data_IF_318118024416
#
_entry.id   IF_318118024416
#
_cell.length_a   1.000
_cell.length_b   1.000
_cell.length_c   1.000
_cell.angle_alpha   90.00
_cell.angle_beta   90.00
_cell.angle_gamma   90.00
#
_symmetry.space_group_name_H-M   'P 1'
#
loop_
_entity.id
_entity.type
_entity.pdbx_description
1 polymer ?
#
# COMPACT_ATOMS: atom_id res chain seq x y z
N UNK A 1 -40.25 -41.35 -19.17
CA UNK A 1 -40.08 -41.13 -20.79
C UNK A 1 -39.78 -39.83 -21.58
N UNK A 2 -38.82 -40.41 -21.76
CA UNK A 2 -38.86 -38.71 -23.11
C UNK A 2 -39.13 -39.39 -24.17
N UNK A 3 -40.47 -38.31 -24.82
CA UNK A 3 -40.94 -37.90 -25.29
C UNK A 3 -40.27 -37.58 -26.94
N UNK A 4 -40.39 -38.40 -27.95
CA UNK A 4 -39.61 -37.72 -28.98
C UNK A 4 -40.19 -37.25 -29.73
N UNK A 5 -40.10 -35.73 -30.34
CA UNK A 5 -40.94 -35.09 -30.76
C UNK A 5 -39.98 -34.54 -32.25
N UNK A 6 -40.63 -35.10 -33.58
CA UNK A 6 -39.74 -34.62 -34.73
C UNK A 6 -40.72 -33.07 -34.74
N UNK A 7 -39.24 -32.50 -35.24
CA UNK A 7 -39.34 -31.00 -35.45
C UNK A 7 -39.52 -30.71 -37.42
N UNK A 8 -39.71 -30.03 -38.14
CA UNK A 8 -39.41 -29.76 -39.16
C UNK A 8 -38.53 -29.16 -39.37
N UNK A 9 -37.66 -28.68 -40.67
CA UNK A 9 -36.38 -28.33 -40.31
C UNK A 9 -36.52 -26.63 -40.30
N UNK A 10 -37.72 -25.77 -40.72
CA UNK A 10 -38.04 -24.48 -39.99
C UNK A 10 -37.65 -24.00 -38.81
N UNK A 11 -38.48 -24.80 -38.15
CA UNK A 11 -38.92 -24.61 -36.96
C UNK A 11 -37.55 -25.43 -35.85
N UNK A 12 -36.69 -26.39 -36.26
CA UNK A 12 -35.60 -26.82 -35.82
C UNK A 12 -34.44 -25.17 -35.89
N UNK A 13 -34.52 -24.68 -37.43
CA UNK A 13 -33.46 -23.32 -37.77
C UNK A 13 -34.11 -22.53 -36.65
N UNK A 14 -34.89 -21.79 -36.70
CA UNK A 14 -36.02 -20.51 -35.79
C UNK A 14 -35.33 -20.97 -34.31
N UNK A 15 -35.76 -22.42 -33.81
CA UNK A 15 -35.00 -22.95 -32.15
C UNK A 15 -33.64 -22.47 -31.99
N UNK A 16 -33.06 -22.96 -32.92
CA UNK A 16 -31.59 -23.09 -32.88
C UNK A 16 -30.84 -21.58 -32.82
N UNK A 17 -31.61 -20.90 -34.20
CA UNK A 17 -31.12 -19.33 -34.28
C UNK A 17 -31.85 -18.37 -32.85
N UNK A 18 -32.87 -18.97 -32.01
CA UNK A 18 -33.58 -17.93 -30.64
C UNK A 18 -32.27 -18.56 -29.63
N UNK A 19 -31.85 -19.47 -29.69
CA UNK A 19 -30.90 -20.35 -28.63
C UNK A 19 -29.92 -19.63 -29.56
N UNK A 20 -29.27 -19.55 -30.24
CA UNK A 20 -27.87 -18.88 -30.60
C UNK A 20 -27.11 -17.10 -29.97
N UNK A 21 -28.77 -16.35 -30.13
CA UNK A 21 -29.46 -15.25 -29.85
C UNK A 21 -29.31 -15.33 -27.80
N UNK A 22 -29.93 -16.45 -27.27
CA UNK A 22 -29.96 -16.49 -26.21
C UNK A 22 -28.74 -16.34 -25.58
N UNK A 23 -27.69 -17.08 -26.25
CA UNK A 23 -26.18 -17.54 -26.23
C UNK A 23 -24.99 -16.09 -26.28
N UNK A 24 -25.72 -15.22 -26.93
CA UNK A 24 -24.79 -13.69 -27.21
C UNK A 24 -25.21 -13.13 -26.13
N UNK A 25 -26.91 -13.11 -25.41
CA UNK A 25 -27.39 -12.49 -24.60
C UNK A 25 -26.80 -12.62 -22.84
N UNK A 26 -26.45 -14.12 -23.01
CA UNK A 26 -25.77 -14.26 -21.68
C UNK A 26 -24.44 -14.12 -21.86
N UNK A 27 -24.00 -14.54 -22.55
CA UNK A 27 -22.45 -13.87 -22.97
C UNK A 27 -21.69 -12.21 -22.42
N UNK A 28 -23.05 -11.22 -23.26
CA UNK A 28 -22.79 -9.85 -23.20
C UNK A 28 -23.25 -9.62 -21.41
N UNK A 29 -24.55 -10.39 -21.23
CA UNK A 29 -24.71 -10.04 -19.69
C UNK A 29 -23.54 -10.60 -19.23
N UNK A 30 -23.04 -11.68 -18.99
CA UNK A 30 -21.95 -12.04 -17.88
C UNK A 30 -20.58 -11.24 -18.21
N UNK A 31 -20.36 -10.62 -19.62
CA UNK A 31 -19.30 -9.51 -19.39
C UNK A 31 -19.27 -8.77 -18.93
N UNK A 32 -20.84 -7.94 -18.77
CA UNK A 32 -21.26 -6.51 -18.26
C UNK A 32 -21.26 -6.65 -16.53
N UNK A 33 -21.47 -8.20 -16.22
CA UNK A 33 -21.72 -8.39 -14.91
C UNK A 33 -19.98 -8.79 -14.15
N UNK A 34 -18.90 -8.85 -15.23
CA UNK A 34 -17.58 -9.07 -15.04
C UNK A 34 -17.19 -7.48 -15.00
N UNK A 35 -17.56 -6.81 -15.86
CA UNK A 35 -16.80 -5.28 -15.33
C UNK A 35 -17.59 -4.53 -14.45
N UNK A 36 -18.61 -4.74 -13.79
CA UNK A 36 -19.18 -4.08 -12.71
C UNK A 36 -18.77 -4.57 -11.46
N UNK A 37 -19.01 -5.82 -11.14
CA UNK A 37 -18.76 -6.57 -10.21
C UNK A 37 -17.37 -7.69 -10.45
N UNK A 38 -16.98 -7.96 -11.23
CA UNK A 38 -15.55 -9.11 -11.11
C UNK A 38 -14.33 -7.80 -11.09
N UNK A 39 -14.08 -6.55 -11.28
CA UNK A 39 -13.14 -5.69 -10.88
C UNK A 39 -12.96 -5.43 -9.64
N UNK A 40 -11.79 -5.61 -9.42
CA UNK A 40 -11.18 -5.76 -8.18
C UNK A 40 -10.71 -3.82 -8.20
N UNK A 41 -10.46 -3.16 -6.58
CA UNK A 41 -9.90 -2.29 -6.68
C UNK A 41 -8.63 -2.31 -6.31
N UNK A 42 -7.63 -1.72 -6.77
CA UNK A 42 -6.27 -1.64 -5.89
C UNK A 42 -6.33 -0.09 -5.33
N UNK A 43 -6.18 -0.39 -3.74
CA UNK A 43 -5.48 0.97 -3.23
C UNK A 43 -4.22 1.07 -2.72
N UNK A 44 -3.30 1.83 -3.22
CA UNK A 44 -1.85 1.96 -2.90
C UNK A 44 -1.71 2.82 -2.37
N UNK A 45 -1.44 2.76 -0.72
CA UNK A 45 -1.22 4.04 0.43
C UNK A 45 0.67 3.77 0.60
N UNK A 46 1.03 5.22 0.57
CA UNK A 46 2.52 5.64 1.15
C UNK A 46 2.53 6.23 1.98
N UNK A 47 3.13 5.56 3.05
CA UNK A 47 3.07 5.83 5.05
C UNK A 47 4.55 6.68 4.76
N UNK A 48 4.33 7.59 5.16
CA UNK A 48 5.59 9.15 5.64
C UNK A 48 5.84 9.07 7.15
N UNK A 49 6.51 8.98 7.82
CA UNK A 49 6.68 9.40 9.23
C UNK A 49 8.27 9.22 9.74
N UNK A 50 7.88 9.27 10.76
CA UNK A 50 9.42 9.22 12.57
C UNK A 50 9.14 8.24 12.87
N UNK A 51 10.13 7.04 13.11
CA UNK A 51 10.37 6.42 14.15
C UNK A 51 10.99 6.90 15.36
N UNK A 52 10.86 5.88 16.21
CA UNK A 52 11.22 5.86 17.67
C UNK A 52 12.69 6.81 17.97
N UNK A 53 13.51 6.74 16.64
CA UNK A 53 14.80 6.93 16.48
C UNK A 53 15.43 8.07 15.62
N UNK A 54 13.81 8.76 15.64
CA UNK A 54 13.74 9.60 14.77
C UNK A 54 14.35 10.02 13.00
N UNK A 55 14.29 8.68 12.72
CA UNK A 55 14.83 8.39 11.31
C UNK A 55 13.36 8.11 10.69
N UNK A 56 13.35 9.37 9.42
CA UNK A 56 12.27 9.29 8.02
C UNK A 56 12.36 7.69 7.54
N UNK A 57 10.78 7.45 7.61
CA UNK A 57 10.59 6.02 7.02
C UNK A 57 9.25 6.19 5.92
N UNK A 58 9.47 5.64 5.02
CA UNK A 58 9.02 5.73 3.63
C UNK A 58 8.26 4.33 3.54
N UNK A 59 7.22 4.06 3.50
CA UNK A 59 6.27 2.67 3.30
C UNK A 59 5.34 3.01 1.94
N UNK A 60 5.09 1.46 1.99
CA UNK A 60 4.31 1.15 0.95
C UNK A 60 3.33 -0.40 1.24
N UNK A 61 1.87 0.49 0.81
CA UNK A 61 0.87 -0.64 1.07
C UNK A 61 0.23 -0.96 -0.06
N UNK A 62 -0.32 -2.11 -0.34
CA UNK A 62 -1.27 -2.25 -1.08
C UNK A 62 -2.62 -3.52 -0.68
N UNK A 63 -3.68 -2.72 -0.93
CA UNK A 63 -4.83 -3.66 -0.70
C UNK A 63 -5.64 -3.62 -1.87
N UNK A 64 -6.33 -5.00 -2.13
CA UNK A 64 -7.53 -5.69 -3.31
C UNK A 64 -8.40 -5.25 -2.58
N UNK A 65 -8.96 -4.69 -3.01
CA UNK A 65 -11.38 -5.30 -2.43
C UNK A 65 -11.33 -5.60 -4.12
N UNK A 66 -12.03 -6.24 -3.37
CA UNK A 66 -13.07 -7.08 -4.45
C UNK A 66 -14.89 -6.69 -4.19
N UNK A 67 -15.38 -6.44 -5.29
CA UNK A 67 -16.73 -5.54 -4.80
C UNK A 67 -17.20 -6.98 -4.93
N UNK A 68 -17.09 -8.02 -5.41
CA UNK A 68 -18.00 -9.33 -5.38
C UNK A 68 -17.21 -10.44 -4.76
N UNK A 69 -17.79 -11.28 -3.95
CA UNK A 69 -16.48 -12.44 -3.35
C UNK A 69 -16.76 -13.37 -4.24
N UNK A 70 -17.51 -13.23 -5.12
CA UNK A 70 -17.37 -14.51 -6.67
C UNK A 70 -16.36 -14.40 -7.53
N UNK A 71 -16.02 -12.95 -7.34
CA UNK A 71 -14.74 -12.94 -8.60
C UNK A 71 -13.58 -12.91 -7.88
N UNK A 72 -13.18 -13.15 -6.99
CA UNK A 72 -11.49 -13.36 -6.22
C UNK A 72 -10.37 -13.90 -6.74
N UNK A 73 -9.31 -12.97 -6.95
CA UNK A 73 -8.22 -13.95 -7.24
C UNK A 73 -7.41 -14.46 -6.11
N UNK A 74 -7.12 -15.61 -7.04
CA UNK A 74 -6.40 -16.13 -5.78
C UNK A 74 -5.18 -15.97 -4.74
N UNK A 75 -5.49 -16.17 -3.65
CA UNK A 75 -3.71 -15.40 -2.91
C UNK A 75 -2.66 -15.71 -3.18
N UNK A 76 -1.80 -16.42 -4.16
CA UNK A 76 -0.34 -16.25 -4.03
C UNK A 76 -0.54 -15.29 -5.78
N UNK A 77 -1.39 -15.14 -6.57
CA UNK A 77 -1.40 -14.16 -7.70
C UNK A 77 -1.55 -12.82 -6.85
N UNK A 78 -2.46 -12.57 -5.77
CA UNK A 78 -1.97 -11.08 -4.99
C UNK A 78 -1.39 -10.88 -4.32
N UNK A 79 -0.41 -11.80 -3.81
CA UNK A 79 1.11 -11.92 -3.08
C UNK A 79 1.98 -11.19 -4.18
N UNK A 80 2.15 -11.69 -5.25
CA UNK A 80 2.78 -11.46 -6.68
C UNK A 80 2.63 -10.21 -6.97
N UNK A 81 1.03 -9.91 -6.84
CA UNK A 81 0.94 -8.47 -7.43
C UNK A 81 1.66 -7.80 -6.60
N UNK A 82 1.18 -7.61 -5.26
CA UNK A 82 1.34 -6.91 -3.86
C UNK A 82 3.28 -6.79 -3.85
N UNK A 83 3.68 -7.60 -4.42
CA UNK A 83 5.17 -7.47 -4.27
C UNK A 83 5.95 -6.73 -5.38
N UNK A 84 5.35 -6.99 -6.54
CA UNK A 84 6.10 -6.13 -8.04
C UNK A 84 4.88 -4.74 -7.56
N UNK A 85 3.93 -4.64 -7.20
CA UNK A 85 3.70 -3.04 -6.93
C UNK A 85 4.57 -2.36 -5.85
N UNK A 86 4.45 -3.01 -4.71
CA UNK A 86 6.01 -2.03 -3.65
C UNK A 86 6.78 -2.26 -4.10
N UNK A 87 7.46 -3.35 -4.53
CA UNK A 87 8.97 -3.21 -5.14
C UNK A 87 9.15 -1.77 -6.33
N UNK A 88 8.09 -1.87 -6.91
CA UNK A 88 8.31 -0.43 -8.57
C UNK A 88 7.94 0.34 -7.71
N UNK A 89 7.02 0.56 -6.61
CA UNK A 89 6.89 1.88 -5.99
C UNK A 89 7.80 2.57 -5.16
N UNK A 90 8.41 1.45 -4.20
CA UNK A 90 9.84 1.88 -3.58
C UNK A 90 10.86 1.82 -4.12
N UNK A 91 10.89 1.52 -5.26
CA UNK A 91 12.10 1.90 -6.28
C UNK A 91 12.46 3.23 -7.01
N UNK A 92 10.92 3.74 -7.14
CA UNK A 92 10.38 5.56 -8.05
C UNK A 92 10.57 6.04 -6.67
N UNK A 93 10.75 5.86 -5.37
CA UNK A 93 10.37 6.80 -4.00
C UNK A 93 12.09 6.99 -3.85
N UNK A 94 12.42 5.81 -3.77
CA UNK A 94 14.18 5.66 -2.97
C UNK A 94 14.66 6.11 -4.59
N UNK A 95 14.54 6.20 -5.91
CA UNK A 95 15.21 6.93 -6.68
C UNK A 95 15.10 8.51 -6.64
N UNK A 96 14.05 8.79 -6.29
CA UNK A 96 14.12 10.36 -6.29
C UNK A 96 13.75 11.19 -4.90
N UNK A 97 13.88 10.42 -3.93
CA UNK A 97 13.70 10.94 -2.66
C UNK A 97 14.70 10.49 -1.80
N UNK A 98 15.83 9.39 -2.18
CA UNK A 98 16.69 8.20 -1.36
C UNK A 98 17.30 9.41 -0.89
N UNK A 99 18.19 10.21 -1.60
CA UNK A 99 19.27 11.28 -1.22
C UNK A 99 18.63 12.28 -0.07
N UNK A 100 17.48 13.22 -0.51
CA UNK A 100 16.55 13.73 0.65
C UNK A 100 15.90 12.77 1.97
N UNK A 101 15.65 11.86 2.24
CA UNK A 101 15.77 10.92 3.11
C UNK A 101 17.13 10.80 4.04
N UNK A 102 17.98 10.68 3.50
CA UNK A 102 19.84 10.58 3.49
C UNK A 102 20.47 11.38 4.08
N UNK A 103 19.63 13.07 3.63
CA UNK A 103 19.76 14.10 4.02
C UNK A 103 19.25 14.28 5.63
N UNK A 104 18.10 14.33 5.41
CA UNK A 104 17.51 14.73 6.80
C UNK A 104 17.97 13.56 7.80
N UNK A 105 17.70 12.41 7.57
CA UNK A 105 18.38 11.88 9.31
C UNK A 105 19.80 11.76 9.47
N UNK A 106 20.22 12.94 8.33
CA UNK A 106 21.65 12.84 8.51
C UNK A 106 21.46 13.85 9.80
N UNK A 107 20.31 15.29 9.38
CA UNK A 107 20.33 16.42 9.98
C UNK A 107 19.80 16.06 11.42
N UNK A 108 18.59 15.35 11.47
CA UNK A 108 18.28 15.12 12.84
C UNK A 108 19.14 13.77 13.21
N UNK A 109 20.41 13.25 12.96
CA UNK A 109 21.08 12.98 14.32
C UNK A 109 22.33 14.04 14.50
N UNK A 110 22.72 14.91 13.76
CA UNK A 110 23.50 16.06 14.13
C UNK A 110 22.68 17.10 15.17
N UNK A 111 21.34 17.15 15.05
CA UNK A 111 20.93 17.99 16.00
C UNK A 111 20.93 17.44 17.06
N UNK A 112 20.48 15.84 17.06
CA UNK A 112 20.45 15.45 19.06
C UNK A 112 21.34 15.17 19.23
N UNK A 113 23.05 15.41 18.88
CA UNK A 113 24.64 15.53 19.08
C UNK A 113 24.47 17.07 19.83
N UNK A 114 24.05 17.62 19.01
CA UNK A 114 23.88 18.95 19.09
C UNK A 114 23.50 19.47 20.41
N UNK A 115 21.83 18.95 20.40
CA UNK A 115 21.24 18.53 22.28
C UNK A 115 22.03 18.06 23.08
N UNK A 116 22.74 17.27 23.05
CA UNK A 116 23.62 16.40 24.10
C UNK A 116 24.68 17.32 24.16
N UNK A 117 25.30 17.35 23.59
CA UNK A 117 26.82 18.30 24.06
C UNK A 117 26.11 19.93 24.92
N UNK A 118 24.85 20.77 24.28
CA UNK A 118 24.76 21.49 24.91
C UNK A 118 24.03 21.18 26.77
N UNK A 119 23.49 19.92 26.76
CA UNK A 119 23.00 19.44 28.09
C UNK A 119 24.31 18.95 28.81
N UNK A 120 25.70 18.36 28.40
CA UNK A 120 26.97 18.05 29.00
C UNK A 120 27.27 19.80 29.10
N UNK A 121 27.47 20.39 28.61
CA UNK A 121 28.34 21.83 28.81
C UNK A 121 27.26 22.20 29.86
N UNK A 122 25.90 22.69 29.67
CA UNK A 122 25.09 22.88 31.04
C UNK A 122 25.64 22.30 32.55
N UNK A 123 25.47 20.26 32.39
CA UNK A 123 25.99 20.34 33.26
C UNK A 123 27.31 20.88 33.55
N UNK A 124 28.26 21.02 32.93
CA UNK A 124 29.59 21.25 33.54
C UNK A 124 29.70 22.78 34.20
N UNK A 125 28.89 23.95 33.56
CA UNK A 125 28.47 25.30 33.92
C UNK A 125 27.93 25.12 35.48
N UNK A 126 26.85 24.53 35.38
CA UNK A 126 26.42 23.89 37.09
C UNK A 126 26.97 23.76 37.58
N UNK A 127 28.16 22.70 37.46
CA UNK A 127 28.90 22.03 38.49
C UNK A 127 30.11 23.41 39.01
N UNK A 128 30.49 24.27 38.24
CA UNK A 128 31.73 25.29 38.38
C UNK A 128 30.74 26.50 39.26
N UNK A 129 29.36 26.80 39.17
CA UNK A 129 28.63 27.68 39.65
C UNK A 129 28.54 27.26 41.04
N UNK A 130 27.86 25.67 41.33
CA UNK A 130 27.90 25.06 42.70
C UNK A 130 29.20 25.06 43.58
N UNK A 131 30.38 24.77 42.93
CA UNK A 131 32.12 25.42 43.39
C UNK A 131 31.50 26.56 44.11
N UNK A 132 31.73 27.58 43.54
CA UNK A 132 32.05 28.75 43.51
C UNK A 132 31.24 29.32 44.25
N UNK A 133 29.78 28.97 44.42
CA UNK A 133 28.64 29.20 45.85
C UNK A 133 29.76 28.44 47.23
N UNK A 134 29.96 27.21 46.94
CA UNK A 134 30.11 26.73 48.10
C UNK A 134 31.39 27.27 48.62
N UNK A 135 32.67 27.64 47.94
CA UNK A 135 33.79 28.35 48.35
C UNK A 135 33.35 29.80 48.67
N UNK A 136 32.25 30.59 48.52
CA UNK A 136 31.84 31.65 48.68
C UNK A 136 31.35 31.50 50.28
N UNK A 137 30.61 30.32 50.24
CA UNK A 137 30.01 30.25 51.51
C UNK A 137 30.98 29.84 52.69
N UNK A 138 32.29 29.35 52.66
CA UNK A 138 33.07 28.78 53.15
C UNK A 138 34.12 29.80 53.94
N UNK A 139 33.80 31.45 53.24
CA UNK A 139 34.25 32.50 53.28
C UNK A 139 33.93 33.11 54.60
#
# INVERSE_FOLDING_TARGET
>A
MRKIVQLDEYDYNKLADLAKLNEKEIEKHAIDLWKEKGVAEITIKIDTGRDYNDYCRIDCSTYLFYKDNRFYIPENVRERFRKIVKENVMWDIEERFGDLKGAINKFNREAKWIGYTKFVLYMIALSGWAVAAVLFLMR
#
